data_IF_065817402293
#
_entry.id   IF_065817402293
#
_cell.length_a   1.000
_cell.length_b   1.000
_cell.length_c   1.000
_cell.angle_alpha   90.00
_cell.angle_beta   90.00
_cell.angle_gamma   90.00
#
_symmetry.space_group_name_H-M   'P 1'
#
loop_
_entity.id
_entity.type
_entity.pdbx_description
1 polymer ?
#
# COMPACT_ATOMS: atom_id res chain seq x y z
N UNK A 1 -9.48 8.99 9.80
CA UNK A 1 -8.18 8.92 9.90
C UNK A 1 -7.12 8.37 9.31
N UNK A 2 -5.83 8.99 9.44
CA UNK A 2 -5.14 8.88 8.66
C UNK A 2 -3.57 8.75 9.19
N UNK A 3 -2.12 8.00 8.85
CA UNK A 3 -1.55 7.41 9.23
C UNK A 3 -0.45 8.91 8.90
N UNK A 4 0.90 9.45 10.08
CA UNK A 4 1.38 10.37 9.30
C UNK A 4 2.67 10.06 8.79
N UNK A 5 2.39 8.90 8.47
CA UNK A 5 3.47 7.97 7.19
C UNK A 5 3.60 8.28 5.83
N UNK A 6 4.34 8.65 4.97
CA UNK A 6 4.06 9.02 3.62
C UNK A 6 4.13 7.80 2.92
N UNK A 7 3.50 7.79 1.55
CA UNK A 7 3.38 7.17 0.80
C UNK A 7 4.66 6.28 0.09
N UNK A 8 5.20 7.07 0.06
CA UNK A 8 6.94 6.64 -0.66
C UNK A 8 7.43 5.12 0.39
N UNK A 9 7.07 5.83 1.79
CA UNK A 9 8.18 4.91 2.75
C UNK A 9 7.52 3.59 3.06
N UNK A 10 6.04 4.02 2.89
CA UNK A 10 5.55 2.49 2.93
C UNK A 10 5.92 1.74 1.69
N UNK A 11 5.64 2.02 0.17
CA UNK A 11 6.34 1.63 -0.85
C UNK A 11 7.71 0.88 -0.80
N UNK A 12 8.25 1.72 -0.13
CA UNK A 12 10.13 1.53 -0.03
C UNK A 12 9.97 0.25 1.64
N UNK A 13 9.33 -0.02 2.82
CA UNK A 13 9.35 -0.66 3.25
C UNK A 13 8.88 -1.89 3.33
N UNK A 14 7.59 -1.98 2.13
CA UNK A 14 6.99 -3.30 1.33
C UNK A 14 7.65 -3.81 0.22
N UNK A 15 8.82 -3.15 -0.12
CA UNK A 15 9.51 -3.37 -1.36
C UNK A 15 10.47 -4.30 -0.54
N UNK A 16 11.43 -3.79 0.65
CA UNK A 16 12.45 -4.96 1.12
C UNK A 16 11.31 -5.96 2.07
N UNK A 17 10.33 -5.84 2.46
CA UNK A 17 9.41 -7.13 3.25
C UNK A 17 10.00 -8.24 2.03
N UNK A 18 9.02 -7.69 0.47
CA UNK A 18 8.91 -8.74 -0.33
C UNK A 18 10.52 -9.05 -1.22
N UNK A 19 11.76 -8.51 -0.46
CA UNK A 19 13.05 -8.97 -1.55
C UNK A 19 13.22 -10.10 0.07
N UNK A 20 12.79 -10.13 1.11
CA UNK A 20 13.30 -10.97 2.40
C UNK A 20 12.55 -11.72 2.17
N UNK A 21 11.00 -12.04 1.62
CA UNK A 21 10.07 -13.07 1.47
C UNK A 21 10.16 -13.98 0.12
N UNK A 22 11.38 -14.50 0.02
CA UNK A 22 11.34 -15.36 -1.45
C UNK A 22 10.36 -16.04 -1.85
N UNK A 23 9.95 -16.79 -0.98
CA UNK A 23 8.63 -17.23 -0.60
C UNK A 23 7.53 -17.10 -1.41
N UNK A 24 6.93 -15.58 -0.96
CA UNK A 24 5.68 -15.26 -1.56
C UNK A 24 6.17 -15.00 -3.11
N UNK A 25 7.08 -14.28 -3.58
CA UNK A 25 8.03 -14.25 -5.15
C UNK A 25 7.66 -15.61 -6.02
N UNK A 26 8.27 -16.74 -5.12
CA UNK A 26 8.43 -17.78 -5.47
C UNK A 26 7.17 -18.51 -6.28
N UNK A 27 5.89 -18.64 -4.56
CA UNK A 27 5.39 -19.64 -4.87
C UNK A 27 4.22 -19.06 -5.37
N UNK A 28 3.91 -17.35 -6.05
CA UNK A 28 2.69 -17.03 -6.62
C UNK A 28 3.10 -16.75 -7.84
N UNK A 29 1.98 -16.63 -8.92
CA UNK A 29 1.91 -16.14 -9.97
C UNK A 29 1.98 -14.94 -10.23
N UNK A 30 2.35 -14.14 -9.51
CA UNK A 30 2.69 -12.45 -9.74
C UNK A 30 3.92 -12.00 -9.61
N UNK A 31 4.59 -11.81 -10.96
CA UNK A 31 5.95 -11.48 -10.89
C UNK A 31 6.18 -10.30 -9.82
N UNK A 32 7.13 -9.53 -9.64
CA UNK A 32 7.57 -8.69 -8.35
C UNK A 32 6.97 -7.72 -8.94
N UNK A 33 7.67 -6.84 -10.23
CA UNK A 33 6.88 -5.73 -11.00
C UNK A 33 5.80 -5.77 -11.06
N UNK A 34 4.51 -6.67 -11.06
CA UNK A 34 3.60 -6.22 -10.80
C UNK A 34 2.67 -6.18 -9.45
N UNK A 35 3.30 -7.04 -8.58
CA UNK A 35 3.23 -7.08 -7.43
C UNK A 35 3.30 -5.46 -7.29
N UNK A 36 4.76 -4.85 -7.36
CA UNK A 36 5.31 -3.76 -6.99
C UNK A 36 4.40 -2.41 -7.28
N UNK A 37 3.72 -2.42 -8.45
CA UNK A 37 2.83 -1.71 -8.78
C UNK A 37 1.86 -1.82 -8.45
N UNK A 38 1.33 -2.82 -8.35
CA UNK A 38 -0.06 -2.54 -7.41
C UNK A 38 -0.30 -2.39 -6.19
N UNK A 39 1.03 -2.39 -5.22
CA UNK A 39 1.61 -1.62 -4.13
C UNK A 39 1.27 -0.40 -4.35
N UNK A 40 2.27 0.81 -5.11
CA UNK A 40 2.25 1.94 -5.28
C UNK A 40 0.54 2.03 -6.05
N UNK A 41 -0.18 1.61 -6.49
CA UNK A 41 -1.55 1.85 -6.50
C UNK A 41 -2.67 2.17 -5.46
N UNK A 42 -2.38 1.09 -4.52
CA UNK A 42 -3.05 1.36 -3.57
C UNK A 42 -2.55 2.26 -2.52
N UNK A 43 -1.13 2.72 -2.44
CA UNK A 43 -0.70 3.58 -1.41
C UNK A 43 -1.17 5.08 -2.51
N UNK A 44 -0.88 5.26 -3.90
CA UNK A 44 -1.16 6.36 -4.48
C UNK A 44 -3.02 6.50 -4.69
N UNK A 45 -3.55 5.82 -4.43
CA UNK A 45 -4.79 5.71 -5.32
C UNK A 45 -6.20 5.49 -3.91
N UNK A 46 -5.80 5.89 -2.69
CA UNK A 46 -7.42 5.56 -1.91
C UNK A 46 -8.27 6.55 -1.97
N UNK A 47 -9.48 5.93 -1.93
CA UNK A 47 -10.74 6.43 -1.44
C UNK A 47 -11.30 6.38 -0.31
N UNK A 48 -11.96 7.25 -0.06
CA UNK A 48 -13.07 7.08 0.71
C UNK A 48 -14.09 7.65 1.40
N UNK A 49 -15.22 7.16 1.67
CA UNK A 49 -16.40 7.55 1.95
C UNK A 49 -16.67 7.99 3.09
N UNK A 50 -17.33 9.25 3.28
CA UNK A 50 -17.91 10.07 4.19
C UNK A 50 -19.14 10.97 4.19
N UNK A 51 -20.22 10.88 4.80
CA UNK A 51 -21.42 11.77 4.46
C UNK A 51 -22.07 11.35 2.73
N UNK A 52 -21.74 10.09 2.10
CA UNK A 52 -22.50 10.05 1.11
C UNK A 52 -21.71 10.58 -0.08
N UNK A 53 -20.60 11.33 0.32
CA UNK A 53 -19.48 11.93 -0.81
C UNK A 53 -17.95 10.67 -0.91
N UNK A 54 -17.58 10.42 -2.29
CA UNK A 54 -16.07 10.28 -2.46
C UNK A 54 -15.19 11.31 -2.05
N UNK A 55 -13.96 10.65 -1.42
CA UNK A 55 -12.93 11.72 -1.20
C UNK A 55 -11.50 11.05 -1.91
N UNK A 56 -10.26 11.34 -2.21
CA UNK A 56 -9.57 11.33 -2.66
C UNK A 56 -8.50 11.05 -1.19
N UNK A 57 -7.75 10.57 -1.09
CA UNK A 57 -6.60 10.41 0.21
C UNK A 57 -5.63 11.04 -0.24
N UNK A 58 -5.38 11.90 -0.43
CA UNK A 58 -4.14 12.54 -0.90
C UNK A 58 -2.84 13.17 0.07
N UNK A 59 -2.49 12.44 1.50
CA UNK A 59 -1.69 12.77 2.28
C UNK A 59 -2.16 11.30 3.49
N UNK A 60 -1.47 10.86 3.65
CA UNK A 60 -0.95 9.25 5.02
C UNK A 60 -1.57 8.24 4.03
N UNK A 61 -1.26 7.46 5.05
CA UNK A 61 -2.28 5.82 4.70
C UNK A 61 -3.78 6.42 5.43
N UNK A 62 -4.48 5.63 4.96
CA UNK A 62 -5.60 5.35 5.78
C UNK A 62 -5.52 4.18 7.03
N UNK A 63 -6.27 4.73 8.28
CA UNK A 63 -5.89 3.57 9.37
C UNK A 63 -6.66 2.56 9.01
N UNK A 64 -6.12 1.40 9.75
CA UNK A 64 -7.20 0.11 9.06
C UNK A 64 -6.73 -0.60 7.58
N UNK A 65 -6.14 0.15 6.94
CA UNK A 65 -5.20 -0.46 5.73
C UNK A 65 -4.20 -1.12 6.01
N UNK A 66 -4.39 -2.42 5.69
CA UNK A 66 -3.19 -3.32 5.57
C UNK A 66 -2.06 -3.28 5.57
N UNK A 67 -1.94 -2.17 4.39
CA UNK A 67 -0.45 -1.33 4.27
C UNK A 67 0.03 -0.49 5.58
N UNK A 68 -0.66 0.02 6.39
CA UNK A 68 -0.79 0.72 7.62
C UNK A 68 0.24 0.40 8.49
N UNK A 69 1.03 0.80 9.16
CA UNK A 69 1.74 0.25 10.46
C UNK A 69 0.75 0.00 11.56
N UNK A 70 0.67 -0.37 12.24
CA UNK A 70 -0.17 -0.98 13.21
C UNK A 70 0.36 0.25 14.56
#
# INVERSE_FOLDING_TARGET
MFTNVSGENVVSASLEILQREEDIVEAEWIRKESLTRLINLMVTTTYFTSNGSIYEQIFGLQVGSPLSPP
#
